data_IF_854492340557
#
_entry.id   IF_854492340557
#
_cell.length_a   1.000
_cell.length_b   1.000
_cell.length_c   1.000
_cell.angle_alpha   90.00
_cell.angle_beta   90.00
_cell.angle_gamma   90.00
#
_symmetry.space_group_name_H-M   'P 1'
#
loop_
_entity.id
_entity.type
_entity.pdbx_description
1 polymer ?
#
# COMPACT_ATOMS: atom_id res chain seq x y z
N UNK A 1 13.86 -8.72 -5.97
CA UNK A 1 14.29 -8.44 -4.82
C UNK A 1 14.24 -7.27 -4.35
N UNK A 2 13.20 -6.54 -3.56
CA UNK A 2 13.61 -5.31 -2.99
C UNK A 2 14.60 -4.72 -1.52
N UNK A 3 15.22 -4.50 -2.16
CA UNK A 3 16.21 -3.50 -1.13
C UNK A 3 16.05 -2.07 -0.87
N UNK A 4 16.55 -1.54 0.40
CA UNK A 4 16.65 -0.18 1.04
C UNK A 4 17.28 0.62 -0.19
N UNK A 5 17.14 1.09 -1.24
CA UNK A 5 18.21 1.52 -1.93
C UNK A 5 17.26 1.40 -3.29
N UNK A 6 16.46 0.60 -3.20
CA UNK A 6 15.54 0.48 -4.23
C UNK A 6 14.33 1.28 -4.22
N UNK A 7 14.11 2.12 -3.04
CA UNK A 7 12.74 2.89 -2.48
C UNK A 7 13.24 4.57 -3.25
N UNK A 8 12.02 4.34 -4.50
CA UNK A 8 12.00 5.60 -4.91
C UNK A 8 12.06 6.86 -4.39
N UNK A 9 12.91 8.10 -4.16
CA UNK A 9 12.35 9.39 -3.85
C UNK A 9 12.48 8.94 -2.14
N UNK A 10 12.97 8.67 -1.42
CA UNK A 10 12.79 8.03 0.22
C UNK A 10 12.67 9.68 0.96
N UNK A 11 13.80 10.09 0.53
CA UNK A 11 13.62 11.13 1.46
C UNK A 11 12.79 12.45 0.98
N UNK A 12 12.51 12.67 0.38
CA UNK A 12 10.81 13.08 -0.19
C UNK A 12 10.02 12.89 0.60
N UNK A 13 9.44 11.86 0.25
CA UNK A 13 8.89 10.48 1.19
C UNK A 13 8.51 10.85 2.59
N UNK A 14 9.82 10.92 2.94
CA UNK A 14 9.72 11.11 4.30
C UNK A 14 9.91 12.50 4.59
N UNK A 15 10.47 13.27 4.40
CA UNK A 15 10.22 14.77 4.33
C UNK A 15 8.65 15.33 4.12
N UNK A 16 7.99 15.03 3.61
CA UNK A 16 6.36 15.25 3.09
C UNK A 16 5.89 14.51 4.56
N UNK A 17 5.85 13.44 4.92
CA UNK A 17 5.43 12.66 6.17
C UNK A 17 6.13 13.50 7.64
N UNK A 18 7.07 14.07 7.44
CA UNK A 18 7.26 14.91 8.72
C UNK A 18 6.32 16.54 8.50
N UNK A 19 6.63 17.09 7.29
CA UNK A 19 5.61 18.25 7.28
C UNK A 19 4.05 18.13 7.17
N UNK A 20 3.64 17.09 7.16
CA UNK A 20 1.76 16.63 7.40
C UNK A 20 1.43 15.87 8.04
N UNK A 21 1.02 15.99 9.21
CA UNK A 21 0.52 15.11 9.95
C UNK A 21 -0.65 14.14 9.39
N UNK A 22 -1.58 14.59 8.29
CA UNK A 22 -2.09 13.84 7.67
C UNK A 22 -1.84 12.58 6.86
N UNK A 23 -0.30 12.41 6.15
CA UNK A 23 0.76 11.57 5.47
C UNK A 23 1.57 10.77 6.39
N UNK A 24 1.68 9.61 6.22
CA UNK A 24 2.15 8.15 6.92
C UNK A 24 2.63 8.06 4.97
N UNK A 25 3.92 6.83 5.63
CA UNK A 25 4.63 6.16 4.69
C UNK A 25 5.11 5.23 5.40
N UNK A 26 4.76 3.92 5.11
CA UNK A 26 5.07 2.60 5.72
C UNK A 26 5.67 1.46 4.71
N UNK A 27 6.96 1.21 4.44
CA UNK A 27 7.75 0.76 3.62
C UNK A 27 7.51 -0.72 3.79
N UNK A 28 7.56 -1.50 2.98
CA UNK A 28 7.79 -3.35 3.02
C UNK A 28 9.21 -3.75 2.04
N UNK A 29 9.78 -4.43 2.58
CA UNK A 29 11.42 -5.32 1.58
C UNK A 29 11.28 -6.08 2.14
N UNK A 30 11.60 -6.96 0.33
CA UNK A 30 11.56 -8.59 0.58
C UNK A 30 13.49 -8.83 1.39
N UNK A 31 14.23 -7.93 1.59
CA UNK A 31 15.94 -7.82 2.04
C UNK A 31 15.83 -6.47 3.19
N UNK A 32 14.94 -6.94 3.96
CA UNK A 32 15.56 -5.25 4.71
C UNK A 32 16.87 -5.57 5.46
N UNK A 33 17.73 -4.65 5.68
CA UNK A 33 18.52 -4.11 6.49
C UNK A 33 18.66 -4.84 8.18
N UNK A 34 19.37 -5.18 8.44
CA UNK A 34 19.27 -5.37 9.92
C UNK A 34 18.21 -4.65 10.73
N UNK A 35 18.66 -3.36 10.65
CA UNK A 35 17.89 -2.16 11.72
C UNK A 35 16.49 -1.66 11.06
N UNK A 36 15.93 -2.63 10.42
CA UNK A 36 14.37 -2.42 9.75
C UNK A 36 13.76 -2.86 10.76
N UNK A 37 12.79 -1.81 10.68
CA UNK A 37 11.12 -1.68 11.41
C UNK A 37 10.14 -1.92 11.13
N UNK A 38 9.95 -1.18 9.72
CA UNK A 38 8.77 -1.56 8.95
C UNK A 38 8.35 -3.17 8.85
N UNK A 39 7.46 -3.37 7.47
CA UNK A 39 7.60 -4.52 7.10
C UNK A 39 8.50 -5.51 6.26
N UNK A 40 8.25 -6.85 6.27
CA UNK A 40 9.50 -7.38 5.46
C UNK A 40 8.38 -8.42 4.93
N UNK A 41 8.89 -9.38 4.26
CA UNK A 41 8.35 -10.09 3.12
C UNK A 41 7.48 -9.12 2.07
N UNK A 42 6.44 -9.58 1.83
CA UNK A 42 5.44 -9.17 0.71
C UNK A 42 4.36 -8.30 1.72
N UNK A 43 3.62 -7.49 1.20
CA UNK A 43 1.80 -7.02 2.08
C UNK A 43 1.28 -7.91 2.50
N UNK A 44 0.79 -8.12 3.52
CA UNK A 44 -0.38 -8.78 4.12
C UNK A 44 -1.52 -7.70 4.53
N UNK A 45 -3.02 -8.75 4.37
CA UNK A 45 -3.96 -8.45 4.76
C UNK A 45 -3.65 -7.38 6.32
N UNK A 46 -2.62 -8.14 7.38
CA UNK A 46 -2.69 -7.49 8.58
C UNK A 46 -2.24 -6.20 8.10
N UNK A 47 -1.06 -6.31 7.64
CA UNK A 47 -0.43 -4.98 7.31
C UNK A 47 -1.36 -4.16 7.03
N UNK A 48 -1.77 -4.35 5.59
CA UNK A 48 -2.91 -2.95 5.18
C UNK A 48 -3.81 -2.73 6.16
N UNK A 49 -4.58 -4.07 7.24
CA UNK A 49 -5.67 -3.72 8.64
C UNK A 49 -4.92 -2.31 9.54
N UNK A 50 -3.67 -2.67 9.59
CA UNK A 50 -2.86 -1.86 10.98
C UNK A 50 -2.83 -0.58 10.18
N UNK A 51 -1.79 -0.22 9.02
CA UNK A 51 -1.64 1.06 8.27
C UNK A 51 -2.63 1.63 7.45
N UNK A 52 -3.90 1.32 7.04
CA UNK A 52 -4.65 1.96 6.14
C UNK A 52 -6.28 1.78 7.16
N UNK A 53 -6.56 3.07 7.01
CA UNK A 53 -8.28 3.06 6.93
C UNK A 53 -9.35 1.97 6.45
N UNK A 54 -10.07 1.33 7.75
CA UNK A 54 -11.15 0.52 7.32
C UNK A 54 -11.75 1.29 6.25
N UNK A 55 -12.46 -0.22 5.44
CA UNK A 55 -13.55 -0.02 4.36
C UNK A 55 -14.93 1.42 5.14
N UNK A 56 -14.51 2.30 3.62
CA UNK A 56 -15.75 3.59 4.28
C UNK A 56 -15.98 3.66 2.98
N UNK A 57 -17.24 4.72 3.17
CA UNK A 57 -17.17 5.42 1.83
C UNK A 57 -16.87 6.25 1.09
N UNK A 58 -16.19 6.96 1.92
CA UNK A 58 -14.83 8.36 1.79
C UNK A 58 -13.82 7.36 2.10
N UNK A 59 -13.27 6.77 2.42
CA UNK A 59 -11.88 5.92 1.75
C UNK A 59 -11.99 5.07 0.72
N UNK A 60 -10.72 5.88 -0.10
CA UNK A 60 -10.18 5.16 -1.37
C UNK A 60 -9.14 4.69 -1.60
N UNK A 61 -8.64 3.46 -1.85
CA UNK A 61 -7.48 3.00 -2.53
C UNK A 61 -7.31 2.79 -3.85
N UNK A 62 -6.09 3.32 -4.01
CA UNK A 62 -5.12 3.80 -5.01
C UNK A 62 -4.20 2.96 -5.52
N UNK A 63 -4.25 1.23 -6.43
CA UNK A 63 -2.71 0.44 -6.87
C UNK A 63 -2.27 0.45 -7.96
N UNK A 64 -0.76 0.85 -7.87
CA UNK A 64 -0.13 1.00 -9.06
C UNK A 64 1.36 0.15 -8.30
N UNK A 65 1.80 -0.84 -9.56
CA UNK A 65 2.66 -1.83 -9.78
C UNK A 65 2.70 -3.15 -10.69
N UNK A 66 3.54 -3.99 -10.29
CA UNK A 66 3.41 -5.07 -11.21
C UNK A 66 2.04 -5.98 -10.95
N UNK A 67 1.62 -6.44 -12.59
CA UNK A 67 0.12 -7.37 -12.20
C UNK A 67 0.26 -8.42 -11.07
N UNK A 68 1.02 -9.22 -10.59
CA UNK A 68 1.15 -10.14 -9.08
C UNK A 68 0.69 -9.46 -8.09
N UNK A 69 1.69 -8.51 -7.98
CA UNK A 69 1.28 -7.64 -6.62
C UNK A 69 -0.31 -6.89 -6.58
N UNK A 70 -0.93 -6.21 -7.38
CA UNK A 70 -1.75 -5.83 -8.00
C UNK A 70 -3.14 -6.79 -7.86
N UNK A 71 -2.97 -7.77 -7.79
CA UNK A 71 -3.69 -9.07 -7.62
C UNK A 71 -3.54 -9.60 -6.18
N UNK A 72 -2.83 -9.59 -5.55
CA UNK A 72 -2.58 -9.95 -4.57
C UNK A 72 -3.29 -8.93 -3.49
N UNK A 73 -2.82 -7.72 -3.39
CA UNK A 73 -3.37 -6.42 -3.04
C UNK A 73 -5.02 -6.48 -3.11
N UNK A 74 -5.50 -6.35 -4.49
CA UNK A 74 -6.76 -6.83 -4.34
C UNK A 74 -7.45 -8.04 -3.79
N UNK A 75 -6.68 -9.26 -3.79
CA UNK A 75 -7.58 -10.44 -2.96
C UNK A 75 -7.51 -9.70 -1.58
N UNK A 76 -6.36 -9.27 -1.06
CA UNK A 76 -6.35 -9.15 0.34
C UNK A 76 -7.44 -7.68 0.59
N UNK A 77 -7.59 -6.80 -0.24
CA UNK A 77 -8.68 -5.76 0.31
C UNK A 77 -9.99 -7.01 0.32
N UNK A 78 -10.33 -7.43 -0.16
CA UNK A 78 -11.67 -7.77 -0.66
C UNK A 78 -11.65 -7.85 0.64
N UNK A 79 -10.61 -9.52 1.22
CA UNK A 79 -10.87 -10.50 2.63
C UNK A 79 -11.31 -8.78 3.55
N UNK A 80 -10.45 -8.04 3.83
CA UNK A 80 -10.91 -6.89 4.87
C UNK A 80 -11.99 -6.29 4.79
N UNK A 81 -12.87 -6.71 3.51
CA UNK A 81 -14.15 -6.01 3.51
C UNK A 81 -14.27 -5.02 2.49
N UNK A 82 -12.92 -4.09 1.39
CA UNK A 82 -13.30 -2.90 0.50
C UNK A 82 -14.18 -3.53 -0.95
N UNK A 83 -14.51 -2.97 -1.50
CA UNK A 83 -15.41 -3.35 -2.59
C UNK A 83 -14.46 -3.71 -3.52
N UNK A 84 -15.04 -5.10 -4.09
CA UNK A 84 -14.22 -5.87 -4.64
C UNK A 84 -13.98 -5.21 -6.31
N UNK A 85 -12.87 -4.63 -6.67
CA UNK A 85 -12.27 -3.85 -8.39
C UNK A 85 -12.91 -4.33 -9.39
N UNK A 86 -13.19 -3.66 -10.11
CA UNK A 86 -13.60 -4.01 -11.65
C UNK A 86 -12.26 -4.73 -12.78
N UNK A 87 -12.44 -5.49 -13.85
CA UNK A 87 -11.53 -5.57 -14.07
C UNK A 87 -10.78 -4.15 -15.09
N UNK A 88 -11.79 -3.11 -15.11
CA UNK A 88 -10.84 -2.00 -15.60
C UNK A 88 -11.65 -1.22 -14.11
N UNK A 89 -10.65 -0.24 -13.83
CA UNK A 89 -11.00 0.82 -12.94
C UNK A 89 -11.99 2.16 -13.45
N UNK A 90 -13.42 2.32 -12.48
CA UNK A 90 -13.53 3.70 -12.64
C UNK A 90 -13.35 4.84 -11.20
N UNK A 91 -13.83 5.88 -11.94
CA UNK A 91 -13.71 6.52 -10.79
C UNK A 91 -14.25 6.56 -9.90
N UNK A 92 -15.30 5.97 -10.05
CA UNK A 92 -16.01 5.60 -8.77
C UNK A 92 -15.84 4.78 -7.72
N UNK A 93 -14.97 3.22 -8.20
CA UNK A 93 -14.54 2.39 -7.10
C UNK A 93 -13.40 3.07 -6.23
N UNK A 94 -14.11 2.16 -4.90
CA UNK A 94 -13.35 2.40 -4.01
C UNK A 94 -12.00 2.08 -3.99
N UNK A 95 -11.56 0.89 -4.82
CA UNK A 95 -10.31 0.46 -4.75
C UNK A 95 -10.06 0.76 -6.57
N UNK A 96 -9.42 1.57 -6.40
CA UNK A 96 -8.79 2.12 -8.02
C UNK A 96 -7.49 1.58 -8.51
N UNK A 97 -7.35 0.70 -9.58
CA UNK A 97 -6.37 -0.05 -10.00
C UNK A 97 -5.69 1.07 -11.41
N UNK A 98 -4.79 1.48 -11.15
CA UNK A 98 -4.17 2.31 -12.57
C UNK A 98 -3.67 1.60 -13.90
#
# INVERSE_FOLDING_TARGET
MLFEEDILLRDELEEIAKKHENISVYHVLNTPPENWTQGSGFVTADMIKEQCPAPANDVKVLLCGPLPMIKAMTEHLVDLGYDKPRAVSQLSDQVFKF
#
